data_IF_069006286141
#
_entry.id   IF_069006286141
#
_cell.length_a   1.000
_cell.length_b   1.000
_cell.length_c   1.000
_cell.angle_alpha   90.00
_cell.angle_beta   90.00
_cell.angle_gamma   90.00
#
_symmetry.space_group_name_H-M   'P 1'
#
loop_
_entity.id
_entity.type
_entity.pdbx_description
1 polymer ?
#
# COMPACT_ATOMS: atom_id res chain seq x y z
N UNK A 1 15.74 -10.21 -30.09
CA UNK A 1 14.35 -10.94 -29.56
C UNK A 1 13.80 -10.64 -28.01
N UNK A 2 14.38 -9.99 -27.34
CA UNK A 2 13.66 -9.48 -26.16
C UNK A 2 12.34 -8.41 -26.49
N UNK A 3 12.91 -7.59 -26.98
CA UNK A 3 12.13 -6.44 -27.98
C UNK A 3 11.43 -6.26 -28.73
N UNK A 4 11.48 -7.39 -29.27
CA UNK A 4 10.45 -7.90 -30.14
C UNK A 4 9.34 -8.73 -29.86
N UNK A 5 9.51 -9.62 -28.39
CA UNK A 5 8.77 -9.90 -27.64
C UNK A 5 7.98 -8.82 -27.15
N UNK A 6 8.03 -7.94 -26.50
CA UNK A 6 7.92 -6.62 -25.94
C UNK A 6 6.45 -5.86 -26.95
N UNK A 7 7.26 -5.80 -28.21
CA UNK A 7 6.63 -5.24 -28.89
C UNK A 7 5.36 -6.07 -29.51
N UNK A 8 5.48 -7.30 -29.41
CA UNK A 8 4.33 -8.16 -30.08
C UNK A 8 3.37 -8.02 -29.17
N UNK A 9 3.58 -8.47 -27.80
CA UNK A 9 2.62 -7.98 -26.27
C UNK A 9 1.87 -6.58 -26.55
N UNK A 10 2.89 -5.72 -26.60
CA UNK A 10 1.80 -4.66 -26.68
C UNK A 10 1.08 -4.45 -27.90
N UNK A 11 1.32 -4.82 -28.99
CA UNK A 11 0.35 -5.21 -30.38
C UNK A 11 -0.80 -6.00 -29.72
N UNK A 12 -0.54 -7.12 -29.31
CA UNK A 12 -1.57 -7.97 -28.65
C UNK A 12 -2.61 -7.31 -27.66
N UNK A 13 -1.50 -6.01 -26.86
CA UNK A 13 -2.57 -5.26 -26.14
C UNK A 13 -3.55 -4.36 -26.74
N UNK A 14 -3.19 -3.36 -27.42
CA UNK A 14 -3.77 -2.73 -28.06
C UNK A 14 -5.22 -3.09 -29.20
N UNK A 15 -4.85 -4.58 -29.94
CA UNK A 15 -5.83 -4.97 -30.77
C UNK A 15 -7.20 -5.44 -29.58
N UNK A 16 -6.76 -5.59 -28.64
CA UNK A 16 -7.85 -6.21 -27.34
C UNK A 16 -8.20 -4.64 -26.83
N UNK A 17 -7.84 -3.26 -26.89
CA UNK A 17 -7.93 -2.05 -26.22
C UNK A 17 -9.63 -2.14 -27.18
N UNK A 18 -9.25 -1.86 -28.50
CA UNK A 18 -10.49 -2.05 -29.62
C UNK A 18 -11.34 -3.27 -29.23
N UNK A 19 -11.92 -4.22 -28.23
CA UNK A 19 -12.51 -4.86 -27.96
C UNK A 19 -13.11 -4.90 -26.90
N UNK A 20 -12.26 -3.55 -25.91
CA UNK A 20 -13.37 -2.96 -24.17
C UNK A 20 -14.82 -2.66 -24.32
N UNK A 21 -15.60 -3.29 -23.79
CA UNK A 21 -16.97 -3.24 -23.40
C UNK A 21 -16.99 -1.67 -22.80
N UNK A 22 -16.07 -1.59 -21.54
CA UNK A 22 -16.32 -0.29 -20.55
C UNK A 22 -14.75 0.09 -20.21
N UNK A 23 -14.44 1.67 -20.11
CA UNK A 23 -13.52 2.09 -18.90
C UNK A 23 -14.08 2.07 -17.89
N UNK A 24 -13.16 1.66 -16.66
CA UNK A 24 -13.40 1.66 -15.18
C UNK A 24 -12.65 2.46 -14.63
N UNK A 25 -13.04 3.46 -13.55
CA UNK A 25 -12.86 4.12 -12.70
C UNK A 25 -13.02 3.79 -11.39
N UNK A 26 -12.60 3.28 -10.23
CA UNK A 26 -12.56 2.51 -8.87
C UNK A 26 -11.36 3.57 -7.89
N UNK A 27 -12.15 3.63 -7.10
CA UNK A 27 -11.98 3.89 -6.05
C UNK A 27 -12.08 3.50 -4.46
N UNK A 28 -11.31 2.82 -3.90
CA UNK A 28 -11.57 2.29 -2.57
C UNK A 28 -10.70 3.07 -1.70
N UNK A 29 -11.87 2.32 -0.61
CA UNK A 29 -11.33 2.73 0.84
C UNK A 29 -10.99 1.36 1.83
N UNK A 30 -9.98 0.81 2.57
CA UNK A 30 -9.78 0.05 3.28
C UNK A 30 -9.12 0.11 4.67
N UNK A 31 -8.84 -1.03 5.10
CA UNK A 31 -7.73 -1.45 6.02
C UNK A 31 -6.68 -2.37 5.94
N UNK A 32 -5.45 -1.78 6.01
CA UNK A 32 -4.35 -2.83 5.90
C UNK A 32 -3.61 -3.32 6.92
N UNK A 33 -3.60 -4.74 7.10
CA UNK A 33 -2.07 -5.13 8.21
C UNK A 33 -0.95 -4.78 7.46
N UNK A 34 0.23 -4.63 8.45
CA UNK A 34 1.44 -4.61 8.48
C UNK A 34 2.69 -5.83 8.76
N UNK A 35 3.36 -6.10 8.65
CA UNK A 35 4.58 -7.39 9.47
C UNK A 35 5.08 -6.05 9.43
N UNK A 36 5.94 -5.14 8.54
CA UNK A 36 7.18 -4.08 9.24
C UNK A 36 8.17 -4.95 10.58
N UNK A 37 8.51 -6.27 10.56
CA UNK A 37 9.47 -6.40 11.08
C UNK A 37 10.51 -6.23 11.59
N UNK A 38 11.75 -5.93 10.50
CA UNK A 38 12.69 -4.80 10.99
C UNK A 38 12.52 -3.87 11.73
N UNK A 39 11.07 -2.72 11.36
CA UNK A 39 11.17 -1.63 11.97
C UNK A 39 10.34 -1.81 13.35
N UNK A 40 10.04 -2.97 13.28
CA UNK A 40 9.36 -3.06 15.21
C UNK A 40 10.83 -3.45 15.68
N UNK A 41 11.54 -4.30 15.44
CA UNK A 41 12.86 -4.64 15.78
C UNK A 41 14.25 -3.43 16.40
N UNK A 42 13.77 -2.59 15.18
CA UNK A 42 14.49 -0.95 15.49
C UNK A 42 14.06 -0.46 16.58
N UNK A 43 12.69 -0.23 17.09
CA UNK A 43 11.80 0.56 17.60
C UNK A 43 12.13 -0.08 18.81
N UNK A 44 12.34 -1.45 18.82
CA UNK A 44 12.60 -2.24 20.41
C UNK A 44 14.17 -1.84 20.89
N UNK A 45 14.48 -1.82 19.79
CA UNK A 45 16.38 -1.88 20.31
C UNK A 45 17.06 -0.42 20.22
N UNK A 46 16.57 0.31 19.84
CA UNK A 46 17.03 1.77 20.00
C UNK A 46 16.72 2.75 20.98
N UNK A 47 15.99 2.35 21.92
CA UNK A 47 16.08 2.64 23.78
C UNK A 47 16.56 1.56 25.07
N UNK A 48 17.07 0.68 24.41
CA UNK A 48 17.84 -0.22 25.51
C UNK A 48 18.34 0.39 26.54
N UNK A 49 18.90 1.33 26.66
CA UNK A 49 20.10 2.20 27.53
C UNK A 49 19.25 2.54 28.81
N UNK A 50 17.58 2.92 28.43
CA UNK A 50 16.37 3.21 28.95
C UNK A 50 15.60 2.28 30.08
N UNK A 51 15.25 2.02 30.86
CA UNK A 51 14.78 0.80 31.36
C UNK A 51 13.30 1.56 31.63
N UNK A 52 12.13 0.50 31.15
CA UNK A 52 10.53 1.18 31.52
C UNK A 52 10.22 1.97 30.23
N UNK A 53 10.49 1.98 28.78
CA UNK A 53 10.51 2.20 27.77
C UNK A 53 9.32 1.43 27.02
N UNK A 54 7.80 2.24 27.22
CA UNK A 54 6.69 1.41 26.66
C UNK A 54 6.30 1.54 25.23
N UNK A 55 6.33 0.81 23.99
CA UNK A 55 6.05 0.85 22.91
C UNK A 55 4.56 1.32 22.59
N UNK A 56 4.17 2.69 22.47
CA UNK A 56 2.93 3.23 22.46
C UNK A 56 2.29 2.71 21.15
N UNK A 57 3.27 2.65 19.93
CA UNK A 57 2.42 2.68 18.67
C UNK A 57 3.19 1.40 18.13
N UNK A 58 3.08 0.42 17.39
CA UNK A 58 3.63 -0.92 16.91
C UNK A 58 3.40 -0.67 15.95
N UNK A 59 3.32 0.00 14.60
CA UNK A 59 3.32 -0.08 13.08
C UNK A 59 1.45 -0.84 12.90
N UNK A 60 0.41 -0.42 13.84
CA UNK A 60 -0.92 -0.63 13.47
C UNK A 60 -1.33 -0.96 11.95
N UNK A 61 -2.39 -1.62 11.60
CA UNK A 61 -2.98 -1.65 10.62
C UNK A 61 -3.74 -0.30 9.75
N UNK A 62 -3.57 0.15 9.10
CA UNK A 62 -4.04 1.70 8.77
C UNK A 62 -4.87 1.80 7.68
N UNK A 63 -6.09 2.66 7.50
CA UNK A 63 -6.66 3.24 6.56
C UNK A 63 -5.58 3.18 5.06
N UNK A 64 -6.56 2.54 4.41
CA UNK A 64 -5.70 2.62 2.92
C UNK A 64 -6.53 3.34 1.87
N UNK A 65 -5.79 4.04 0.88
CA UNK A 65 -6.65 4.51 -0.47
C UNK A 65 -6.35 3.68 -1.53
N UNK A 66 -6.98 3.47 -2.29
CA UNK A 66 -6.92 2.89 -3.65
C UNK A 66 -7.53 3.44 -5.08
N UNK A 67 -7.08 4.22 -5.65
CA UNK A 67 -7.57 4.32 -7.25
C UNK A 67 -7.05 3.05 -7.98
N UNK A 68 -7.85 3.03 -9.23
CA UNK A 68 -7.50 2.70 -10.69
C UNK A 68 -8.44 2.89 -11.52
N UNK A 69 -8.00 2.75 -12.50
CA UNK A 69 -7.94 3.19 -13.59
C UNK A 69 -8.08 1.50 -14.64
N UNK A 70 -8.93 0.77 -15.45
CA UNK A 70 -8.83 -0.21 -16.41
C UNK A 70 -10.16 0.25 -17.42
N UNK A 71 -9.58 -1.07 -18.20
CA UNK A 71 -10.97 -1.71 -19.27
C UNK A 71 -11.36 -3.06 -18.67
N UNK A 72 -12.80 -3.46 -19.11
CA UNK A 72 -13.28 -4.34 -19.08
C UNK A 72 -13.63 -4.97 -19.98
N UNK A 73 -13.71 -6.05 -20.35
CA UNK A 73 -13.98 -6.89 -21.56
C UNK A 73 -14.53 -8.44 -21.14
N UNK A 74 -15.83 -8.41 -21.54
CA UNK A 74 -16.00 -9.96 -21.31
C UNK A 74 -16.08 -10.15 -19.78
N UNK A 75 -15.36 -11.24 -19.49
CA UNK A 75 -14.69 -11.44 -18.13
C UNK A 75 -13.73 -10.99 -17.14
N UNK A 76 -12.89 -9.88 -18.37
CA UNK A 76 -11.76 -9.68 -18.04
C UNK A 76 -11.56 -8.00 -17.84
N UNK A 77 -10.68 -8.08 -16.66
CA UNK A 77 -10.72 -6.55 -16.02
C UNK A 77 -9.17 -6.00 -15.82
N UNK A 78 -8.51 -5.85 -16.53
CA UNK A 78 -7.20 -4.99 -16.50
C UNK A 78 -7.23 -3.53 -16.63
N UNK A 79 -5.82 -3.10 -15.86
CA UNK A 79 -5.68 -1.68 -15.96
C UNK A 79 -4.44 -1.75 -15.13
N UNK A 80 -4.28 -0.09 -14.61
CA UNK A 80 -3.46 0.58 -13.35
C UNK A 80 -3.84 0.81 -12.19
N UNK A 81 -3.06 0.36 -11.05
CA UNK A 81 -3.74 1.03 -9.86
C UNK A 81 -2.46 1.76 -9.12
N UNK A 82 -2.65 2.91 -7.94
CA UNK A 82 -2.38 3.78 -7.43
C UNK A 82 -3.11 3.64 -5.94
N UNK A 83 -2.07 3.00 -5.06
CA UNK A 83 -2.49 3.10 -3.59
C UNK A 83 -1.61 4.01 -2.61
N UNK A 84 -2.03 4.70 -1.78
CA UNK A 84 -1.24 5.00 -0.51
C UNK A 84 -1.90 4.28 0.37
N UNK A 85 -0.72 4.50 1.42
CA UNK A 85 -0.53 3.32 2.69
C UNK A 85 0.30 4.34 4.00
N UNK A 86 0.14 4.57 4.81
CA UNK A 86 0.88 5.06 5.74
C UNK A 86 0.79 3.92 7.23
N UNK A 87 1.89 4.31 8.38
CA UNK A 87 1.90 3.54 9.58
C UNK A 87 2.67 4.28 10.37
N UNK A 88 2.55 4.10 11.41
CA UNK A 88 3.94 4.59 12.06
C UNK A 88 4.13 3.74 13.29
N UNK A 89 5.65 4.13 13.99
CA UNK A 89 6.18 3.23 15.34
C UNK A 89 6.23 4.04 16.32
N UNK A 90 5.95 4.26 17.55
CA UNK A 90 6.15 5.34 18.51
C UNK A 90 6.82 4.32 19.82
N UNK A 91 8.36 4.96 20.38
CA UNK A 91 8.58 4.41 21.26
C UNK A 91 8.89 5.70 22.22
N UNK A 92 8.43 5.79 23.22
CA UNK A 92 8.81 6.99 24.70
C UNK A 92 8.79 7.18 25.85
N UNK A 93 9.33 7.51 27.18
CA UNK A 93 9.65 7.76 28.22
C UNK A 93 9.59 9.21 28.47
N UNK A 94 8.05 9.56 29.69
CA UNK A 94 7.86 10.54 29.81
C UNK A 94 8.03 10.59 31.59
N UNK A 95 9.10 11.44 32.02
CA UNK A 95 8.94 11.36 33.63
C UNK A 95 8.97 13.02 34.41
N UNK A 96 9.27 13.29 35.39
CA UNK A 96 9.32 14.80 35.86
C UNK A 96 10.94 15.36 35.65
N UNK A 97 11.57 14.60 35.13
CA UNK A 97 13.18 15.09 34.54
C UNK A 97 13.12 15.45 32.83
N UNK A 98 11.74 15.33 32.49
CA UNK A 98 11.52 15.40 30.82
C UNK A 98 11.40 14.46 29.64
N UNK A 99 11.14 14.30 28.73
CA UNK A 99 10.67 13.58 27.83
C UNK A 99 11.34 12.94 26.93
N UNK A 100 11.71 11.40 26.30
CA UNK A 100 12.83 10.81 25.15
C UNK A 100 11.64 9.83 24.58
N UNK A 101 11.42 10.77 22.94
CA UNK A 101 10.20 10.06 21.98
C UNK A 101 10.98 9.99 20.83
N UNK A 102 10.72 8.62 20.47
CA UNK A 102 11.48 7.81 19.26
C UNK A 102 10.05 7.67 17.98
N UNK A 103 10.31 8.24 17.09
CA UNK A 103 9.40 7.67 16.18
C UNK A 103 9.34 7.21 14.70
N UNK A 104 9.25 6.53 14.10
CA UNK A 104 9.07 6.04 13.11
C UNK A 104 7.77 6.17 12.06
N UNK A 105 8.00 7.11 10.95
CA UNK A 105 7.29 7.57 10.18
C UNK A 105 6.81 6.83 8.69
N UNK A 106 6.17 5.89 8.39
CA UNK A 106 6.37 5.15 7.24
C UNK A 106 4.99 5.27 5.93
N UNK A 107 5.78 6.18 4.73
CA UNK A 107 4.21 6.04 3.88
C UNK A 107 5.08 5.67 2.57
N UNK A 108 3.67 4.63 2.36
CA UNK A 108 3.75 3.74 0.97
C UNK A 108 3.07 4.29 0.03
N UNK A 109 3.68 4.59 -1.61
CA UNK A 109 3.07 4.84 -2.54
C UNK A 109 3.13 4.19 -3.80
N UNK A 110 1.96 2.84 -3.39
CA UNK A 110 1.94 1.51 -4.39
C UNK A 110 1.67 2.45 -6.12
N UNK A 111 2.56 1.73 -6.86
CA UNK A 111 1.86 2.15 -8.33
C UNK A 111 2.35 0.79 -9.08
N UNK A 112 0.99 -0.10 -9.71
CA UNK A 112 1.16 -1.29 -10.75
C UNK A 112 0.15 -1.50 -11.55
N UNK A 113 0.04 -2.60 -11.59
CA UNK A 113 -1.19 -2.96 -12.92
C UNK A 113 -1.87 -4.10 -12.02
N UNK A 114 -3.22 -4.25 -12.55
CA UNK A 114 -4.16 -5.21 -11.65
C UNK A 114 -4.88 -6.02 -13.47
N UNK A 115 -4.83 -7.27 -12.68
CA UNK A 115 -5.65 -8.04 -13.14
C UNK A 115 -6.79 -9.03 -12.46
N UNK A 116 -7.95 -8.69 -13.18
CA UNK A 116 -9.39 -9.91 -12.23
C UNK A 116 -10.09 -10.23 -13.04
N UNK A 117 -10.17 -11.30 -12.86
CA UNK A 117 -11.35 -12.48 -13.83
C UNK A 117 -12.03 -13.08 -13.47
N UNK A 118 -13.25 -12.38 -13.81
CA UNK A 118 -15.00 -12.89 -13.41
C UNK A 118 -15.37 -13.92 -13.25
N UNK A 119 -15.44 -14.70 -12.01
CA UNK A 119 -15.76 -16.27 -12.08
C UNK A 119 -17.41 -16.17 -12.94
N UNK A 120 -18.08 -15.55 -12.40
CA UNK A 120 -19.54 -16.04 -12.91
C UNK A 120 -20.37 -14.53 -12.92
N UNK A 121 -21.14 -14.39 -13.73
CA UNK A 121 -22.04 -13.21 -13.67
C UNK A 121 -23.53 -13.15 -13.64
N UNK A 122 -23.73 -13.16 -12.59
CA UNK A 122 -25.51 -13.89 -12.12
C UNK A 122 -26.30 -12.19 -11.81
N UNK A 123 -26.99 -12.30 -12.83
CA UNK A 123 -28.07 -10.86 -12.45
C UNK A 123 -29.21 -11.82 -11.59
N UNK A 124 -29.24 -10.89 -10.69
CA UNK A 124 -29.86 -11.05 -8.75
C UNK A 124 -31.11 -10.07 -8.94
N UNK A 125 -32.39 -10.19 -9.77
CA UNK A 125 -33.29 -9.13 -9.55
C UNK A 125 -32.93 -7.80 -10.39
N UNK A 126 -32.85 -6.57 -9.61
CA UNK A 126 -31.47 -5.06 -9.79
C UNK A 126 -30.71 -5.30 -9.66
N UNK A 127 -29.79 -5.86 -9.67
CA UNK A 127 -28.26 -5.94 -9.03
C UNK A 127 -27.74 -7.11 -10.43
N UNK A 128 -26.95 -6.93 -10.67
CA UNK A 128 -25.37 -8.23 -11.43
C UNK A 128 -24.59 -8.34 -9.98
N UNK A 129 -24.46 -9.69 -9.75
CA UNK A 129 -23.54 -10.13 -9.26
C UNK A 129 -22.20 -10.40 -9.64
N UNK A 130 -20.99 -10.32 -9.56
CA UNK A 130 -19.45 -10.73 -10.08
C UNK A 130 -18.91 -11.00 -9.45
N UNK A 131 -18.63 -11.97 -8.73
CA UNK A 131 -17.35 -12.72 -7.60
C UNK A 131 -15.88 -12.67 -9.19
N UNK A 132 -14.89 -12.50 -8.48
CA UNK A 132 -13.88 -12.16 -9.27
C UNK A 132 -12.43 -12.67 -8.43
N UNK A 133 -11.72 -13.29 -8.73
CA UNK A 133 -10.15 -13.32 -8.39
C UNK A 133 -8.99 -12.65 -9.03
N UNK A 134 -8.20 -11.81 -8.85
CA UNK A 134 -7.30 -11.19 -9.08
C UNK A 134 -5.80 -11.39 -8.97
N UNK A 135 -4.74 -10.69 -9.48
CA UNK A 135 -3.57 -10.53 -8.86
C UNK A 135 -3.09 -9.24 -9.67
N UNK A 136 -2.57 -8.58 -8.28
CA UNK A 136 -2.10 -7.00 -8.91
C UNK A 136 -0.15 -7.32 -8.50
N UNK A 137 0.14 -5.79 -9.04
CA UNK A 137 1.91 -6.31 -8.92
C UNK A 137 2.71 -5.19 -9.71
N UNK A 138 3.47 -4.62 -9.03
CA UNK A 138 3.98 -3.46 -9.58
C UNK A 138 4.96 -3.35 -7.85
N UNK A 139 5.52 -2.04 -7.52
CA UNK A 139 6.82 -1.25 -6.95
C UNK A 139 5.24 -0.32 -6.01
N UNK A 140 6.54 -0.64 -4.60
CA UNK A 140 5.80 0.41 -3.46
C UNK A 140 7.32 1.30 -3.33
N UNK A 141 6.80 2.49 -3.48
CA UNK A 141 7.73 4.25 -2.99
C UNK A 141 7.98 4.20 -1.84
N UNK A 142 8.97 3.60 -0.96
CA UNK A 142 8.77 3.95 0.39
C UNK A 142 9.22 5.22 1.01
N UNK A 143 9.01 5.96 1.56
CA UNK A 143 9.52 6.73 2.69
C UNK A 143 9.25 6.87 4.51
N UNK A 144 10.71 6.73 4.60
CA UNK A 144 10.54 6.40 6.04
C UNK A 144 10.98 8.14 6.67
N UNK A 145 10.54 8.67 7.54
CA UNK A 145 10.69 9.64 8.49
C UNK A 145 11.10 9.27 10.19
N UNK A 146 12.18 8.99 10.49
CA UNK A 146 12.74 9.15 11.77
C UNK A 146 12.85 10.30 12.60
N UNK A 147 12.53 10.16 13.72
CA UNK A 147 12.18 11.38 14.58
C UNK A 147 12.41 11.30 15.93
N UNK A 148 13.57 11.47 16.01
CA UNK A 148 13.92 11.70 17.61
C UNK A 148 13.50 13.02 18.59
N UNK A 149 13.40 12.70 19.87
CA UNK A 149 13.35 14.10 20.30
C UNK A 149 13.83 13.73 21.90
N UNK A 150 14.44 14.63 22.19
CA UNK A 150 14.94 14.88 23.65
C UNK A 150 14.14 15.83 24.20
N UNK A 151 13.63 16.21 25.43
CA UNK A 151 13.37 17.37 26.11
C UNK A 151 13.60 17.13 27.67
N UNK A 152 14.35 17.75 27.93
CA UNK A 152 15.02 18.02 29.70
C UNK A 152 14.48 19.36 29.95
N UNK A 153 13.25 19.04 31.36
CA UNK A 153 12.67 20.36 32.06
C UNK A 153 13.98 21.04 32.54
N UNK A 154 14.18 20.41 33.50
CA UNK A 154 15.39 21.51 34.08
C UNK A 154 16.75 22.22 33.07
N UNK A 155 16.87 21.62 32.00
CA UNK A 155 18.00 22.70 31.06
C UNK A 155 17.29 22.49 29.81
N UNK A 156 16.07 23.23 28.91
CA UNK A 156 15.72 23.51 27.47
C UNK A 156 16.85 23.63 26.74
N UNK A 157 18.00 23.83 27.09
CA UNK A 157 19.46 24.03 25.97
C UNK A 157 19.58 22.41 25.58
N UNK A 158 20.01 22.03 26.28
CA UNK A 158 20.36 20.33 26.09
C UNK A 158 19.13 19.66 25.54
N UNK A 159 17.69 20.00 25.04
CA UNK A 159 16.71 18.91 24.02
C UNK A 159 17.22 19.12 22.88
N UNK A 160 17.08 18.33 21.89
CA UNK A 160 17.51 18.33 20.68
C UNK A 160 15.68 17.50 19.89
N UNK A 161 16.38 18.00 18.62
CA UNK A 161 15.29 17.35 17.75
C UNK A 161 15.93 16.68 16.44
N UNK A 162 15.82 15.55 16.30
CA UNK A 162 17.09 14.82 14.85
C UNK A 162 15.99 14.56 14.12
N UNK A 163 15.52 14.87 12.87
CA UNK A 163 14.73 14.29 11.96
C UNK A 163 15.61 13.61 10.75
N UNK A 164 15.65 12.79 10.32
CA UNK A 164 16.01 11.62 9.11
C UNK A 164 14.84 11.11 8.29
N UNK A 165 15.46 11.32 6.85
CA UNK A 165 14.35 10.54 5.89
C UNK A 165 14.99 9.50 5.29
N UNK A 166 14.76 8.51 5.12
CA UNK A 166 15.07 7.32 3.97
C UNK A 166 14.39 7.04 3.22
N UNK A 167 14.76 6.64 2.21
CA UNK A 167 13.77 6.13 0.74
C UNK A 167 14.43 4.86 0.12
N UNK A 168 13.34 4.10 0.06
CA UNK A 168 13.39 2.92 -0.73
C UNK A 168 12.34 2.40 -1.34
N UNK A 169 12.15 0.81 -2.20
CA UNK A 169 11.57 0.60 -3.33
C UNK A 169 11.51 -0.74 -2.96
N UNK A 170 10.31 -1.58 -2.80
CA UNK A 170 9.90 -2.93 -2.96
C UNK A 170 9.17 -3.16 -4.13
N UNK A 171 8.84 -4.75 -4.54
CA UNK A 171 8.25 -5.01 -5.76
C UNK A 171 7.16 -5.95 -5.03
N UNK A 172 6.00 -5.83 -5.15
CA UNK A 172 5.02 -6.48 -4.58
C UNK A 172 4.18 -7.37 -5.24
N UNK A 173 3.91 -8.49 -4.83
CA UNK A 173 2.65 -9.26 -5.24
C UNK A 173 1.29 -9.16 -4.30
N UNK A 174 0.40 -9.03 -5.08
CA UNK A 174 -0.84 -9.04 -4.60
C UNK A 174 -1.94 -9.74 -4.93
N UNK A 175 -2.15 -11.17 -4.41
CA UNK A 175 -3.74 -12.26 -4.85
C UNK A 175 -4.63 -10.96 -4.22
N UNK A 176 -5.97 -11.25 -4.75
CA UNK A 176 -7.16 -10.67 -4.69
C UNK A 176 -8.27 -11.63 -4.59
N UNK A 177 -9.16 -11.57 -4.10
CA UNK A 177 -10.66 -12.32 -3.88
C UNK A 177 -11.37 -11.02 -3.93
N UNK A 178 -12.53 -11.06 -4.32
CA UNK A 178 -13.32 -9.57 -4.65
C UNK A 178 -14.67 -10.11 -5.30
N UNK A 179 -15.98 -8.95 -4.73
CA UNK A 179 -17.18 -9.38 -5.26
C UNK A 179 -18.03 -7.69 -6.29
N UNK A 180 -17.87 -7.77 -7.15
CA UNK A 180 -18.49 -6.14 -7.78
C UNK A 180 -20.09 -6.88 -7.58
N UNK A 181 -20.50 -5.82 -7.28
CA UNK A 181 -22.14 -5.60 -6.96
C UNK A 181 -22.53 -4.09 -7.95
N UNK A 182 -22.94 -4.51 -9.58
CA UNK A 182 -23.37 -3.83 -10.42
C UNK A 182 -24.88 -2.87 -10.46
N UNK A 183 -24.80 -2.03 -9.83
CA UNK A 183 -26.19 -1.29 -9.21
C UNK A 183 -27.01 -0.73 -10.60
N UNK A 184 -26.19 -0.18 -11.50
CA UNK A 184 -26.44 0.29 -12.37
C UNK A 184 -25.89 0.29 -13.53
N UNK A 185 -25.92 0.70 -14.78
CA UNK A 185 -25.01 0.64 -16.43
C UNK A 185 -24.37 1.40 -15.71
N UNK A 186 -23.51 2.37 -14.84
CA UNK A 186 -22.37 3.33 -14.94
C UNK A 186 -21.82 3.29 -13.57
N UNK A 187 -22.78 2.76 -12.37
CA UNK A 187 -21.75 2.37 -11.37
C UNK A 187 -22.17 1.22 -10.46
N UNK A 188 -20.88 0.41 -9.95
CA UNK A 188 -20.68 -0.57 -9.16
C UNK A 188 -20.69 -0.44 -7.82
N UNK A 189 -20.11 -1.33 -6.93
CA UNK A 189 -19.79 -1.22 -5.85
C UNK A 189 -18.77 -2.31 -5.38
N UNK A 190 -17.57 -2.14 -5.33
CA UNK A 190 -16.94 -3.29 -4.99
C UNK A 190 -16.17 -3.62 -3.38
N UNK A 191 -16.02 -4.70 -3.62
CA UNK A 191 -15.37 -5.05 -1.61
C UNK A 191 -14.30 -6.27 -2.36
N UNK A 192 -13.56 -5.82 -1.52
CA UNK A 192 -12.15 -7.23 -1.78
C UNK A 192 -11.33 -7.52 -0.50
N UNK A 193 -10.60 -8.63 -0.07
CA UNK A 193 -10.12 -8.83 0.11
C UNK A 193 -8.64 -9.01 -0.58
N UNK A 194 -7.32 -9.13 -0.12
CA UNK A 194 -5.93 -9.32 -0.77
C UNK A 194 -5.10 -9.65 0.17
N UNK A 195 -4.15 -10.16 -0.34
CA UNK A 195 -2.54 -10.45 0.56
C UNK A 195 -1.31 -10.06 0.02
N UNK A 196 -0.88 -8.94 0.36
CA UNK A 196 -0.01 -8.17 -0.48
C UNK A 196 1.07 -9.23 0.56
N UNK A 197 1.98 -9.49 -0.38
CA UNK A 197 3.28 -9.76 -0.11
C UNK A 197 4.42 -9.16 -0.88
N UNK A 198 5.09 -8.75 -0.36
CA UNK A 198 6.46 -8.02 -0.91
C UNK A 198 7.91 -9.08 -1.12
N UNK A 199 7.35 -9.01 -2.73
CA UNK A 199 8.21 -10.49 -2.77
C UNK A 199 10.18 -9.98 -2.85
N UNK A 200 10.23 -8.42 -2.85
CA UNK A 200 11.31 -7.69 -3.78
C UNK A 200 11.76 -6.89 -2.20
N UNK A 201 12.45 -6.27 -1.30
CA UNK A 201 12.62 -5.40 -0.43
C UNK A 201 13.90 -5.02 -0.85
N UNK A 202 14.10 -3.80 -0.85
CA UNK A 202 15.32 -2.89 -1.24
C UNK A 202 15.78 -2.37 0.31
N UNK A 203 16.79 -2.33 0.95
CA UNK A 203 17.20 -1.85 1.52
C UNK A 203 16.89 -0.40 1.57
N UNK A 204 16.32 0.08 2.93
CA UNK A 204 16.92 1.68 2.46
C UNK A 204 17.92 2.06 3.11
N UNK A 205 18.23 3.10 1.97
CA UNK A 205 19.33 4.22 2.88
C UNK A 205 19.38 5.45 3.07
N UNK A 206 19.77 6.01 3.83
CA UNK A 206 19.82 7.07 4.47
C UNK A 206 20.36 8.19 3.66
N UNK A 207 19.55 9.42 3.75
CA UNK A 207 20.21 10.51 2.65
C UNK A 207 21.38 11.23 3.63
N UNK A 208 21.43 10.96 4.79
CA UNK A 208 22.77 11.20 4.93
C UNK A 208 23.68 10.23 5.33
N UNK A 209 24.99 10.43 4.82
CA UNK A 209 26.14 9.09 5.19
C UNK A 209 26.69 8.83 6.46
N UNK A 210 26.41 9.54 7.19
CA UNK A 210 26.69 9.73 8.41
C UNK A 210 25.92 8.64 9.49
N UNK A 211 25.21 7.95 9.03
CA UNK A 211 24.31 6.78 9.58
C UNK A 211 24.17 6.18 8.23
N UNK A 212 24.47 4.78 8.19
CA UNK A 212 24.79 3.53 7.74
C UNK A 212 23.97 3.03 8.18
N UNK A 213 22.60 3.43 8.77
CA UNK A 213 21.40 2.52 9.13
C UNK A 213 20.84 1.70 8.15
N UNK A 214 20.86 0.45 7.69
CA UNK A 214 20.33 -0.01 6.64
C UNK A 214 19.04 -1.21 6.85
N UNK A 215 18.18 -1.06 6.78
CA UNK A 215 16.43 -1.67 7.10
C UNK A 215 15.88 -1.84 6.08
N UNK A 216 14.90 -2.84 5.90
CA UNK A 216 13.80 -3.37 5.34
C UNK A 216 12.59 -3.14 5.74
N UNK A 217 12.03 -2.06 4.82
CA UNK A 217 10.00 -1.75 4.94
C UNK A 217 9.56 -2.49 4.22
N UNK A 218 8.55 -3.88 5.45
CA UNK A 218 7.51 -4.77 4.94
C UNK A 218 6.41 -4.52 4.78
N UNK A 219 5.71 -4.15 4.00
CA UNK A 219 4.11 -4.13 3.86
C UNK A 219 3.51 -5.50 3.59
N UNK A 220 4.09 -6.32 3.24
CA UNK A 220 3.24 -7.64 3.56
C UNK A 220 1.93 -7.62 4.71
N UNK A 221 0.96 -8.07 4.28
CA UNK A 221 -0.45 -8.90 5.25
C UNK A 221 -1.50 -8.53 4.47
N UNK A 222 -2.14 -8.71 4.76
CA UNK A 222 -3.48 -8.48 4.69
C UNK A 222 -4.47 -7.40 4.28
N UNK A 223 -5.53 -6.88 3.37
CA UNK A 223 -5.98 -5.73 2.78
C UNK A 223 -7.28 -6.27 3.04
N UNK A 224 -8.43 -5.23 3.35
CA UNK A 224 -9.44 -5.31 3.22
C UNK A 224 -10.25 -4.28 2.58
N UNK A 225 -11.03 -4.22 1.81
CA UNK A 225 -11.53 -2.75 0.85
C UNK A 225 -12.79 -2.88 0.23
N UNK A 226 -13.18 -1.57 0.09
CA UNK A 226 -15.23 -1.31 0.15
C UNK A 226 -14.46 -0.37 -1.23
N UNK A 227 -15.45 0.06 -1.97
CA UNK A 227 -15.26 1.45 -2.69
C UNK A 227 -16.33 0.93 -4.36
N UNK A 228 -16.33 2.12 -4.69
CA UNK A 228 -17.31 2.63 -6.15
C UNK A 228 -16.04 2.47 -7.25
N UNK A 229 -16.93 1.40 -8.18
CA UNK A 229 -16.77 1.69 -9.56
C UNK A 229 -17.57 2.56 -10.66
N UNK A 230 -16.90 3.30 -11.27
CA UNK A 230 -17.66 3.97 -12.55
C UNK A 230 -17.10 3.46 -13.98
N UNK A 231 -18.87 3.14 -14.43
CA UNK A 231 -18.32 2.14 -15.68
C UNK A 231 -18.56 3.36 -16.83
N UNK A 232 -18.04 3.42 -18.09
CA UNK A 232 -18.22 4.59 -18.94
C UNK A 232 -18.54 3.34 -20.29
N UNK A 233 -19.51 2.81 -20.78
CA UNK A 233 -19.85 1.96 -21.55
C UNK A 233 -19.04 2.43 -22.86
N UNK A 234 -18.16 2.13 -23.91
CA UNK A 234 -17.21 2.02 -24.78
C UNK A 234 -18.43 2.40 -26.47
N UNK A 235 -18.77 0.88 -26.05
CA UNK A 235 -19.92 0.35 -27.12
C UNK A 235 -21.50 1.34 -27.01
N UNK A 236 -21.70 1.97 -27.77
CA UNK A 236 -23.18 2.39 -27.92
C UNK A 236 -24.05 0.82 -28.31
#
# INVERSE_FOLDING_TARGET
MKKVLLFIAILFFFDRFGQAQSLTIEYNIGHGSYQMSDMKDILKNQMLPVTNVQVTDNFPGYVTQDARVGVEWRRHHVGFLFNYMNTAGKNGVTDYSGSCDYELRNKGYKLGTFYHFCLVKEKVSIFTFEPYVGLSTGFVLNKVNEINRLFVESDPEVGYRKDNTFSGRNFFVEPTFGIKFSLCRYVALNMSIAYEWDAVMQEHQSRNPDFPSTFKVDWSGYRAQAGLIFCLNLKK
#
